data_IF_652723558448
#
_entry.id   IF_652723558448
#
_cell.length_a   1.000
_cell.length_b   1.000
_cell.length_c   1.000
_cell.angle_alpha   90.00
_cell.angle_beta   90.00
_cell.angle_gamma   90.00
#
_symmetry.space_group_name_H-M   'P 1'
#
loop_
_entity.id
_entity.type
_entity.pdbx_description
1 polymer ?
#
# COMPACT_ATOMS: atom_id res chain seq x y z
N UNK A 1 -4.78 -7.68 -3.97
CA UNK A 1 -3.09 -7.54 -3.95
C UNK A 1 -2.54 -6.28 -4.41
N UNK A 2 -1.94 -5.23 -3.85
CA UNK A 2 -0.90 -4.07 -4.12
C UNK A 2 0.18 -3.99 -3.98
N UNK A 3 1.32 -3.99 -4.31
CA UNK A 3 2.49 -3.41 -4.24
C UNK A 3 2.59 -1.77 -4.32
N UNK A 4 3.21 -1.14 -3.22
CA UNK A 4 3.27 0.18 -3.98
C UNK A 4 2.37 0.99 -4.63
N UNK A 5 2.73 1.65 -5.29
CA UNK A 5 1.42 2.83 -6.13
C UNK A 5 0.43 1.47 -6.65
N UNK A 6 0.42 0.60 -6.88
CA UNK A 6 -0.73 -0.95 -7.12
C UNK A 6 -1.54 -0.84 -5.90
N UNK A 7 -0.60 -0.62 -4.64
CA UNK A 7 -1.32 -1.05 -3.17
C UNK A 7 -2.26 0.01 -2.81
N UNK A 8 -1.34 0.98 -3.33
CA UNK A 8 -2.14 2.82 -3.53
C UNK A 8 -4.02 2.74 -3.88
N UNK A 9 -3.58 2.07 -5.35
CA UNK A 9 -4.77 1.89 -6.41
C UNK A 9 -5.80 0.87 -5.44
N UNK A 10 -5.29 -0.21 -5.16
CA UNK A 10 -5.97 -1.49 -3.92
C UNK A 10 -6.74 -0.78 -3.18
N UNK A 11 -6.23 -0.08 -1.86
CA UNK A 11 -6.79 0.48 -1.10
C UNK A 11 -8.02 1.07 -1.36
N UNK A 12 -7.63 2.48 -2.23
CA UNK A 12 -8.59 3.00 -3.06
C UNK A 12 -9.82 2.89 -3.40
N UNK A 13 -9.18 1.58 -4.49
CA UNK A 13 -10.55 0.77 -4.60
C UNK A 13 -11.44 -0.20 -3.65
N UNK A 14 -10.50 -0.83 -2.56
CA UNK A 14 -11.38 -1.21 -1.66
C UNK A 14 -12.57 -0.39 -0.96
N UNK A 15 -11.93 0.88 -0.65
CA UNK A 15 -12.71 2.04 0.28
C UNK A 15 -13.85 3.07 -0.52
N UNK A 16 -13.87 2.55 -1.97
CA UNK A 16 -14.91 3.39 -2.92
C UNK A 16 -15.93 2.07 -3.22
N UNK A 17 -15.54 0.88 -2.78
CA UNK A 17 -16.38 -0.30 -3.24
C UNK A 17 -15.85 -1.84 -1.88
N UNK A 18 -16.24 -1.59 -0.56
CA UNK A 18 -16.04 -2.32 0.08
C UNK A 18 -16.18 -3.94 -0.53
N UNK A 19 -17.81 -3.75 -0.89
CA UNK A 19 -18.24 -5.25 -1.07
C UNK A 19 -17.75 -5.77 -2.73
N UNK A 20 -16.93 -5.15 -3.32
CA UNK A 20 -15.88 -5.86 -4.27
C UNK A 20 -14.51 -6.36 -3.85
N UNK A 21 -13.66 -6.27 -2.47
CA UNK A 21 -12.83 -6.96 -2.09
C UNK A 21 -13.21 -7.69 -1.19
N UNK A 22 -12.80 -9.21 -1.57
CA UNK A 22 -12.82 -9.71 0.07
C UNK A 22 -11.68 -9.78 1.13
N UNK A 23 -10.82 -9.74 0.33
CA UNK A 23 -9.28 -9.63 0.96
C UNK A 23 -8.65 -8.83 0.92
N UNK A 24 -7.87 -8.25 1.25
CA UNK A 24 -6.84 -7.12 0.94
C UNK A 24 -5.37 -7.53 1.28
N UNK A 25 -4.24 -7.68 0.23
CA UNK A 25 -3.15 -7.82 0.53
C UNK A 25 -2.17 -6.41 0.35
N UNK A 26 -1.58 -5.52 1.36
CA UNK A 26 -0.64 -4.54 0.53
C UNK A 26 0.46 -4.72 0.63
N UNK A 27 1.70 -4.83 -0.07
CA UNK A 27 3.13 -4.52 -0.42
C UNK A 27 3.58 -3.32 -0.02
N UNK A 28 4.37 -3.28 1.05
CA UNK A 28 5.65 -1.91 1.35
C UNK A 28 4.56 -0.86 0.57
N UNK A 29 3.39 -0.47 0.87
CA UNK A 29 2.49 0.75 -0.44
C UNK A 29 2.90 2.23 1.11
N UNK A 30 2.88 3.15 0.46
CA UNK A 30 3.08 4.85 0.54
C UNK A 30 0.92 4.63 0.94
N UNK A 31 0.87 5.01 2.61
CA UNK A 31 0.26 5.70 3.58
C UNK A 31 -0.56 7.19 2.85
N UNK A 32 -1.62 7.36 2.68
CA UNK A 32 -2.08 8.51 2.42
C UNK A 32 -2.12 9.89 3.31
N UNK A 33 -0.68 10.30 3.34
CA UNK A 33 0.26 11.21 4.10
C UNK A 33 0.58 11.89 2.94
N UNK A 34 0.33 13.43 3.09
CA UNK A 34 1.61 14.08 2.31
C UNK A 34 2.70 13.87 2.57
N UNK A 35 3.60 14.29 1.33
CA UNK A 35 4.65 14.25 1.57
C UNK A 35 5.33 15.38 2.42
N UNK A 36 6.32 15.23 2.96
CA UNK A 36 7.11 16.41 3.62
C UNK A 36 8.77 16.41 3.61
N UNK A 37 9.06 17.10 2.76
CA UNK A 37 8.50 18.49 2.27
C UNK A 37 8.47 17.25 0.55
N UNK A 38 7.66 18.31 -0.03
CA UNK A 38 6.36 18.21 -1.05
C UNK A 38 7.90 17.62 -1.86
N UNK A 39 7.34 16.90 -3.03
CA UNK A 39 8.38 16.60 -4.22
C UNK A 39 8.05 17.70 -5.24
N UNK A 40 9.39 18.08 -5.62
CA UNK A 40 9.28 19.16 -6.87
C UNK A 40 8.62 18.63 -7.93
N UNK A 41 7.84 19.54 -8.76
CA UNK A 41 7.24 18.96 -10.23
C UNK A 41 8.85 17.89 -10.95
N UNK A 42 8.14 16.30 -11.32
CA UNK A 42 9.34 15.92 -11.96
C UNK A 42 9.62 16.80 -13.52
N UNK A 43 10.42 16.58 -14.08
CA UNK A 43 11.29 17.13 -15.51
C UNK A 43 10.93 15.79 -16.05
N UNK A 44 10.50 15.87 -17.50
CA UNK A 44 10.28 14.85 -18.39
C UNK A 44 11.68 14.51 -18.93
N UNK A 45 11.74 13.27 -18.82
CA UNK A 45 13.58 12.53 -19.51
C UNK A 45 13.26 13.52 -21.22
N UNK A 46 14.53 13.86 -21.98
CA UNK A 46 14.73 13.84 -23.17
C UNK A 46 14.14 11.98 -24.11
N UNK A 47 13.25 11.89 -24.94
CA UNK A 47 13.12 10.71 -25.58
C UNK A 47 12.01 10.39 -25.28
N UNK A 48 11.91 8.74 -25.69
CA UNK A 48 10.46 8.02 -24.98
C UNK A 48 10.61 7.27 -23.60
N UNK A 49 9.74 7.32 -23.23
CA UNK A 49 9.86 6.66 -21.81
C UNK A 49 8.85 5.20 -22.10
N UNK A 50 9.67 4.33 -21.12
CA UNK A 50 9.22 3.26 -20.90
C UNK A 50 7.14 2.92 -20.45
N UNK A 51 6.91 4.33 -19.86
CA UNK A 51 5.88 4.70 -19.07
C UNK A 51 4.77 5.89 -19.84
N UNK A 52 3.76 5.63 -19.17
CA UNK A 52 3.12 7.13 -19.69
C UNK A 52 3.86 8.42 -18.47
N UNK A 53 4.21 9.51 -19.56
CA UNK A 53 4.56 10.69 -17.97
C UNK A 53 3.38 11.23 -17.70
N UNK A 54 2.27 11.22 -17.84
CA UNK A 54 0.90 11.93 -17.03
C UNK A 54 1.06 11.33 -15.59
N UNK A 55 1.50 9.65 -16.09
CA UNK A 55 1.14 9.55 -14.64
C UNK A 55 2.20 9.32 -13.76
N UNK A 56 3.30 9.72 -13.81
CA UNK A 56 4.43 10.40 -12.97
C UNK A 56 3.71 11.85 -12.41
N UNK A 57 3.40 12.49 -13.17
CA UNK A 57 2.79 13.99 -12.92
C UNK A 57 1.59 13.94 -12.08
N UNK A 58 0.91 13.37 -12.08
CA UNK A 58 -0.68 12.47 -11.41
C UNK A 58 -0.32 12.16 -10.05
N UNK A 59 0.65 11.21 -10.04
CA UNK A 59 1.63 10.58 -9.01
C UNK A 59 1.64 11.65 -8.17
N UNK A 60 2.72 12.33 -8.41
CA UNK A 60 3.61 13.52 -7.58
C UNK A 60 2.49 14.50 -6.83
N UNK A 61 1.15 14.66 -7.97
CA UNK A 61 0.51 15.68 -7.32
C UNK A 61 -0.23 14.86 -6.01
N UNK A 62 -0.73 13.77 -6.55
CA UNK A 62 -1.43 12.83 -5.28
C UNK A 62 -0.26 12.52 -3.98
N UNK A 63 0.62 12.61 -4.11
CA UNK A 63 1.46 11.82 -3.40
C UNK A 63 2.04 13.51 -2.09
N UNK A 64 2.41 14.64 -2.81
CA UNK A 64 2.24 15.46 -2.63
C UNK A 64 1.23 16.64 -1.70
N UNK A 65 0.09 16.10 -2.10
CA UNK A 65 -1.43 16.76 -1.37
C UNK A 65 -2.42 15.56 -1.88
N UNK A 66 -2.60 14.44 -1.28
CA UNK A 66 -3.32 13.68 -1.18
C UNK A 66 -5.16 13.97 -1.30
N UNK A 67 -6.20 13.52 -1.40
CA UNK A 67 -6.86 13.90 -1.24
C UNK A 67 -7.82 13.96 0.25
N UNK A 68 -7.97 14.62 1.18
CA UNK A 68 -8.11 14.69 2.44
C UNK A 68 -9.16 13.48 2.73
N UNK A 69 -10.49 13.47 2.29
CA UNK A 69 -11.05 12.26 1.71
C UNK A 69 -10.57 10.75 2.43
N UNK A 70 -9.45 10.45 1.27
CA UNK A 70 -9.09 9.31 1.37
C UNK A 70 -8.78 9.03 2.92
N UNK A 71 -8.09 9.72 3.80
CA UNK A 71 -7.55 9.89 5.38
C UNK A 71 -9.07 9.44 5.88
N UNK A 72 -9.86 10.47 5.61
CA UNK A 72 -11.47 10.41 6.42
C UNK A 72 -12.20 8.85 6.05
N UNK A 73 -11.97 8.59 5.23
CA UNK A 73 -12.65 7.06 5.02
C UNK A 73 -11.83 5.83 5.10
N UNK A 74 -10.42 5.74 5.81
CA UNK A 74 -9.81 4.39 5.91
C UNK A 74 -10.83 3.21 7.14
N UNK A 75 -11.58 3.58 7.11
CA UNK A 75 -12.66 3.09 8.02
C UNK A 75 -13.55 2.62 7.40
N UNK A 76 -13.67 2.53 6.17
CA UNK A 76 -14.42 2.13 4.89
C UNK A 76 -13.99 0.53 4.52
N UNK A 77 -12.15 0.52 4.71
CA UNK A 77 -11.73 -0.44 4.07
C UNK A 77 -11.64 -1.45 5.15
N UNK A 78 -13.11 -2.22 5.35
CA UNK A 78 -13.75 -3.26 6.06
C UNK A 78 -13.41 -5.11 6.21
N UNK A 79 -12.81 -4.95 5.03
CA UNK A 79 -12.81 -6.35 4.54
C UNK A 79 -11.00 -6.78 5.19
N UNK A 80 -10.54 -7.80 5.49
CA UNK A 80 -9.71 -8.22 6.43
C UNK A 80 -8.61 -7.90 5.46
N UNK A 81 -7.60 -7.28 5.88
CA UNK A 81 -6.45 -6.59 5.36
C UNK A 81 -4.81 -7.30 6.09
N UNK A 82 -3.79 -7.30 5.09
CA UNK A 82 -2.87 -7.83 5.59
C UNK A 82 -1.89 -7.11 5.03
N UNK A 83 -1.05 -6.20 5.99
CA UNK A 83 -0.25 -5.22 5.45
C UNK A 83 1.37 -5.76 5.74
N UNK A 84 2.32 -5.89 4.30
CA UNK A 84 3.54 -6.02 4.82
C UNK A 84 4.44 -5.06 4.60
N UNK A 85 5.07 -4.44 5.65
CA UNK A 85 6.14 -3.51 5.53
C UNK A 85 7.63 -4.16 4.69
N UNK A 86 8.18 -3.41 3.97
CA UNK A 86 9.39 -3.84 3.77
C UNK A 86 10.84 -3.70 4.44
N UNK A 87 10.68 -3.27 6.24
CA UNK A 87 11.83 -2.68 7.03
C UNK A 87 12.04 -1.54 6.63
N UNK A 88 13.59 -1.21 7.62
CA UNK A 88 14.66 0.12 7.49
C UNK A 88 15.18 0.31 5.82
N UNK A 89 15.06 -0.47 5.54
CA UNK A 89 15.67 -0.42 4.37
C UNK A 89 14.95 -0.32 2.95
N UNK A 90 13.75 -0.21 3.31
CA UNK A 90 12.39 0.73 2.20
C UNK A 90 12.38 1.54 2.34
N UNK A 91 12.26 2.43 0.88
CA UNK A 91 12.09 3.51 0.92
C UNK A 91 10.68 4.30 1.53
N UNK A 92 9.55 3.06 1.77
CA UNK A 92 8.58 3.97 2.82
C UNK A 92 8.70 3.82 4.31
N UNK A 93 8.21 5.06 4.58
CA UNK A 93 8.74 5.02 6.62
C UNK A 93 7.65 3.93 6.63
N UNK A 94 8.56 3.25 7.85
CA UNK A 94 7.36 1.95 7.93
C UNK A 94 6.72 2.76 9.23
N UNK A 95 6.96 3.63 9.53
CA UNK A 95 5.91 3.91 10.98
C UNK A 95 4.63 4.76 10.26
N UNK A 96 4.67 4.94 9.21
CA UNK A 96 3.73 5.59 8.57
C UNK A 96 2.91 4.26 8.08
N UNK A 97 3.16 2.97 7.50
CA UNK A 97 2.70 1.55 7.30
C UNK A 97 2.50 1.22 8.98
N UNK A 98 2.80 1.27 9.64
CA UNK A 98 1.99 1.28 10.90
C UNK A 98 1.10 1.93 11.30
N UNK A 99 0.95 2.52 11.48
CA UNK A 99 -0.18 3.89 11.93
C UNK A 99 -1.27 3.65 10.54
N UNK A 100 -0.92 3.56 8.92
CA UNK A 100 -2.16 3.22 8.58
C UNK A 100 -2.68 1.75 8.71
N UNK A 101 -1.83 0.51 9.10
CA UNK A 101 -2.23 -0.67 9.78
C UNK A 101 -3.72 -0.53 10.93
N UNK A 102 -3.09 0.72 11.48
CA UNK A 102 -3.81 0.86 13.04
C UNK A 102 -5.13 1.70 12.73
N UNK A 103 -5.13 2.46 11.48
CA UNK A 103 -6.66 2.56 10.83
C UNK A 103 -7.74 1.95 10.37
N UNK A 104 -7.10 1.12 10.07
CA UNK A 104 -7.80 -0.31 9.35
C UNK A 104 -8.81 -0.76 10.26
N UNK A 105 -10.20 -1.07 10.20
CA UNK A 105 -10.94 -2.05 11.08
C UNK A 105 -10.73 -3.47 11.12
N UNK A 106 -9.85 -3.97 10.06
CA UNK A 106 -9.28 -5.40 10.36
C UNK A 106 -8.13 -5.55 9.59
N UNK A 107 -7.12 -5.39 10.18
CA UNK A 107 -5.65 -5.26 9.60
C UNK A 107 -4.85 -6.45 10.52
N UNK A 108 -4.17 -7.18 9.97
CA UNK A 108 -2.93 -7.10 10.26
C UNK A 108 -1.93 -6.92 9.69
N UNK A 109 -0.56 -6.41 10.17
CA UNK A 109 0.86 -5.54 10.18
C UNK A 109 1.79 -6.77 10.50
N UNK A 110 2.67 -6.84 9.42
CA UNK A 110 3.98 -7.64 9.68
C UNK A 110 5.19 -6.91 8.35
N UNK A 111 5.83 -7.03 9.08
CA UNK A 111 7.15 -6.12 8.92
C UNK A 111 8.48 -7.21 8.10
N UNK A 112 8.71 -7.38 6.76
CA UNK A 112 9.90 -8.38 6.12
C UNK A 112 10.98 -7.47 5.90
N UNK A 113 11.86 -7.41 6.77
CA UNK A 113 13.01 -6.60 6.47
C UNK A 113 14.12 -7.20 5.00
N UNK A 114 13.50 -6.35 3.76
CA UNK A 114 13.76 -6.73 2.47
C UNK A 114 13.61 -5.46 1.60
N UNK A 115 13.46 -4.65 1.68
CA UNK A 115 13.33 -3.40 1.10
C UNK A 115 12.19 -3.06 0.66
N UNK A 116 12.05 -1.90 -0.43
CA UNK A 116 10.86 -1.85 -1.25
C UNK A 116 9.76 -3.57 -1.61
N UNK A 117 10.78 -4.17 -2.10
CA UNK A 117 10.34 -5.14 -3.49
C UNK A 117 10.62 -6.90 -2.35
N UNK A 118 9.75 -6.65 -1.25
CA UNK A 118 9.91 -7.89 -0.42
C UNK A 118 9.55 -8.97 -1.16
N UNK A 119 8.76 -9.48 -1.95
CA UNK A 119 8.12 -10.40 -2.93
C UNK A 119 9.28 -10.87 -3.34
N UNK A 120 10.56 -10.15 -3.92
CA UNK A 120 11.45 -10.72 -4.36
C UNK A 120 12.66 -10.84 -4.05
N UNK A 121 12.90 -10.63 -3.03
CA UNK A 121 13.68 -10.18 -1.89
C UNK A 121 13.38 -11.52 -1.03
N UNK A 122 12.52 -11.35 -0.66
CA UNK A 122 12.28 -12.83 0.87
C UNK A 122 10.87 -13.33 -0.25
N UNK A 123 10.93 -14.04 -1.42
CA UNK A 123 9.81 -14.39 -1.47
C UNK A 123 9.12 -15.46 -0.87
N UNK A 124 9.98 -16.51 -0.56
CA UNK A 124 9.28 -17.74 0.65
C UNK A 124 8.16 -16.91 2.18
N UNK A 125 8.98 -15.75 2.20
CA UNK A 125 8.34 -15.66 3.62
C UNK A 125 7.39 -14.89 3.57
N UNK A 126 7.43 -14.04 2.07
CA UNK A 126 6.08 -13.04 1.20
C UNK A 126 5.07 -13.99 0.98
N UNK A 127 5.20 -15.18 0.50
CA UNK A 127 4.65 -15.94 0.07
C UNK A 127 3.87 -16.94 1.21
N UNK A 128 4.80 -17.61 2.38
CA UNK A 128 3.85 -17.75 3.37
C UNK A 128 2.72 -16.83 4.26
N UNK A 129 3.06 -15.38 4.29
CA UNK A 129 2.33 -14.56 5.00
C UNK A 129 1.04 -14.58 4.30
N UNK A 130 1.67 -14.10 2.78
CA UNK A 130 -0.02 -14.46 2.12
C UNK A 130 -0.74 -15.25 1.91
N UNK A 131 -0.33 -16.68 1.97
CA UNK A 131 -0.75 -17.97 1.75
C UNK A 131 -1.59 -18.09 2.97
N UNK A 132 -1.12 -18.22 4.24
CA UNK A 132 -1.70 -18.43 5.30
C UNK A 132 -2.42 -17.40 5.58
N UNK A 133 -2.48 -15.85 5.27
CA UNK A 133 -3.42 -14.83 5.30
C UNK A 133 -4.95 -14.81 4.73
N UNK A 134 -4.41 -15.58 3.21
CA UNK A 134 -5.53 -16.28 1.84
C UNK A 134 -6.69 -17.33 2.68
N UNK A 135 -6.14 -18.19 3.28
CA UNK A 135 -6.71 -19.49 3.71
C UNK A 135 -7.68 -19.42 4.61
N UNK A 136 -8.79 -20.76 4.37
CA UNK A 136 -10.25 -20.10 4.74
C UNK A 136 -10.30 -20.52 5.84
N UNK A 137 -8.73 -21.28 6.21
CA UNK A 137 -8.69 -21.56 7.90
C UNK A 137 -8.64 -20.30 8.82
N UNK A 138 -8.09 -19.80 8.20
CA UNK A 138 -7.42 -17.92 8.74
C UNK A 138 -8.77 -17.21 8.98
N UNK A 139 -10.06 -17.57 9.23
CA UNK A 139 -11.00 -17.49 10.18
C UNK A 139 -10.88 -17.41 11.76
N UNK A 140 -10.15 -16.13 12.15
CA UNK A 140 -10.52 -16.17 13.61
C UNK A 140 -12.13 -16.15 13.89
N UNK A 141 -12.18 -16.96 15.01
CA UNK A 141 -13.59 -17.26 15.62
C UNK A 141 -14.66 -16.19 16.41
N UNK A 142 -16.21 -16.79 16.29
CA UNK A 142 -16.80 -15.64 16.64
C UNK A 142 -16.52 -15.10 17.82
#
# INVERSE_FOLDING_TARGET
>A
MGHSLGGAVAYLLAQCGPGLVRRLVLEDVPAPFPLDPPRPPAERPRGETPYDWAMILATDEQRNAPNPLWWDHMGRITMPTLLIGGGPSSPIPQEQIAVFAELLPDARHITLDAGHLVHETRPKEFLAAVTEFLSPAARTPS
#
